data_IF_891003335570
#
_entry.id   IF_891003335570
#
_cell.length_a   1.000
_cell.length_b   1.000
_cell.length_c   1.000
_cell.angle_alpha   90.00
_cell.angle_beta   90.00
_cell.angle_gamma   90.00
#
_symmetry.space_group_name_H-M   'P 1'
#
loop_
_entity.id
_entity.type
_entity.pdbx_description
1 polymer ?
#
# COMPACT_ATOMS: atom_id res chain seq x y z
N UNK A 1 6.97 2.66 -15.19
CA UNK A 1 5.31 1.89 -15.35
C UNK A 1 4.30 2.52 -14.18
N UNK A 2 3.28 2.63 -13.85
CA UNK A 2 2.86 2.59 -13.23
C UNK A 2 1.33 1.78 -12.79
N UNK A 3 0.95 1.49 -11.82
CA UNK A 3 1.62 1.73 -9.97
C UNK A 3 2.86 0.68 -10.03
N UNK A 4 3.55 0.91 -9.06
CA UNK A 4 4.66 0.18 -8.94
C UNK A 4 4.55 0.28 -7.27
N UNK A 5 5.51 -0.79 -6.78
CA UNK A 5 6.02 -0.94 -5.40
C UNK A 5 7.86 -0.17 -4.81
N UNK A 6 7.45 0.32 -3.89
CA UNK A 6 9.11 1.29 -3.66
C UNK A 6 9.69 0.71 -2.14
N UNK A 7 10.28 0.46 -1.92
CA UNK A 7 11.01 0.13 -0.65
C UNK A 7 11.07 1.38 -0.11
N UNK A 8 10.53 1.84 1.55
CA UNK A 8 10.12 2.72 1.79
C UNK A 8 11.17 3.18 3.41
N UNK A 9 12.23 4.21 3.81
CA UNK A 9 12.76 4.12 5.18
C UNK A 9 13.12 3.39 5.27
N UNK A 10 14.03 2.12 4.55
CA UNK A 10 15.11 1.03 4.87
C UNK A 10 13.96 -0.31 5.72
N UNK A 11 12.83 -0.21 5.80
CA UNK A 11 12.21 -1.15 6.45
C UNK A 11 10.73 -1.44 6.09
N UNK A 12 10.20 -0.32 5.01
CA UNK A 12 8.97 -0.91 4.94
C UNK A 12 8.55 -1.01 3.04
N UNK A 13 7.31 -0.65 2.41
CA UNK A 13 7.53 -0.90 1.44
C UNK A 13 5.83 0.21 1.18
N UNK A 14 5.55 0.45 -0.23
CA UNK A 14 4.49 1.54 -0.41
C UNK A 14 4.46 1.71 -2.10
N UNK A 15 3.32 1.66 -2.29
CA UNK A 15 2.74 1.20 -3.48
C UNK A 15 2.61 3.20 -4.30
N UNK A 16 3.30 3.04 -5.15
CA UNK A 16 3.55 4.40 -5.80
C UNK A 16 2.63 4.69 -7.21
N UNK A 17 1.56 5.00 -6.87
CA UNK A 17 -0.22 4.72 -8.08
C UNK A 17 0.09 6.05 -8.78
N UNK A 18 0.68 7.44 -8.28
CA UNK A 18 0.27 8.66 -9.16
C UNK A 18 1.51 9.79 -8.96
N UNK A 19 2.02 9.81 -10.22
CA UNK A 19 2.62 11.44 -9.88
C UNK A 19 2.20 12.31 -10.74
N UNK A 20 2.50 14.08 -10.33
CA UNK A 20 1.72 14.75 -10.73
C UNK A 20 2.50 16.04 -10.80
N UNK A 21 3.31 16.74 -11.97
CA UNK A 21 4.32 17.90 -11.22
C UNK A 21 4.97 17.21 -10.48
N UNK A 22 5.11 18.06 -9.02
CA UNK A 22 5.98 18.19 -7.70
C UNK A 22 5.97 17.46 -6.83
N UNK A 23 4.06 16.57 -7.07
CA UNK A 23 3.50 16.25 -6.51
C UNK A 23 3.44 14.33 -6.48
N UNK A 24 3.99 13.82 -5.52
CA UNK A 24 4.14 12.17 -5.79
C UNK A 24 2.73 11.62 -4.75
N UNK A 25 2.57 10.77 -5.24
CA UNK A 25 1.02 10.24 -4.58
C UNK A 25 1.00 8.26 -4.48
N UNK A 26 1.34 8.17 -3.10
CA UNK A 26 1.73 6.96 -2.56
C UNK A 26 0.49 6.30 -1.68
N UNK A 27 -0.13 4.83 -2.04
CA UNK A 27 -0.48 4.01 -0.77
C UNK A 27 0.01 3.29 0.17
N UNK A 28 -0.05 3.84 1.31
CA UNK A 28 0.80 3.10 2.22
C UNK A 28 -0.01 2.29 2.91
N UNK A 29 0.02 1.11 3.04
CA UNK A 29 -0.11 0.09 3.88
C UNK A 29 -0.49 0.37 5.21
N UNK A 30 0.36 0.93 6.00
CA UNK A 30 -0.02 1.32 7.67
C UNK A 30 -1.35 2.63 7.95
N UNK A 31 -0.61 3.56 6.63
CA UNK A 31 -1.52 4.93 6.54
C UNK A 31 -2.59 5.14 5.83
N UNK A 32 -2.83 4.40 4.69
CA UNK A 32 -3.63 4.67 3.88
C UNK A 32 -3.09 5.55 2.37
N UNK A 33 -4.17 6.43 1.94
CA UNK A 33 -3.17 7.53 1.08
C UNK A 33 -2.54 8.93 0.94
N UNK A 34 -1.18 8.37 1.22
CA UNK A 34 -0.89 10.11 1.22
C UNK A 34 0.07 10.47 0.36
N UNK A 35 0.16 12.16 -0.07
CA UNK A 35 0.71 12.89 -0.59
C UNK A 35 2.50 13.06 -0.29
N UNK A 36 3.09 13.23 -0.71
CA UNK A 36 4.28 13.87 -0.53
C UNK A 36 5.15 14.52 -1.55
N UNK A 37 5.66 15.74 -1.45
CA UNK A 37 7.07 16.52 -2.09
C UNK A 37 7.55 15.64 -2.95
N UNK A 38 8.12 15.82 -3.87
CA UNK A 38 9.16 15.06 -4.67
C UNK A 38 10.38 15.07 -3.62
N UNK A 39 10.48 15.91 -3.21
CA UNK A 39 12.34 16.14 -2.31
C UNK A 39 12.01 14.96 -1.09
N UNK A 40 10.48 15.21 -0.09
CA UNK A 40 10.37 14.52 0.62
C UNK A 40 10.55 13.23 0.05
N UNK A 41 9.93 12.54 -1.42
CA UNK A 41 9.74 11.33 -1.98
C UNK A 41 11.00 10.69 -1.95
N UNK A 42 12.04 11.04 -2.41
CA UNK A 42 12.90 10.81 -2.57
C UNK A 42 14.35 10.68 -1.28
N UNK A 43 13.94 10.87 -0.26
CA UNK A 43 14.60 11.14 1.06
C UNK A 43 13.99 9.93 1.74
N UNK A 44 12.30 9.68 1.53
CA UNK A 44 12.01 8.60 2.15
C UNK A 44 12.54 7.18 1.48
N UNK A 45 12.80 7.28 -0.09
CA UNK A 45 12.89 6.08 -0.86
C UNK A 45 14.09 5.97 -0.99
N UNK A 46 15.50 6.34 -0.80
CA UNK A 46 16.48 6.26 -1.10
C UNK A 46 17.11 6.87 0.33
N UNK A 47 16.87 7.71 1.26
CA UNK A 47 17.05 8.12 2.25
C UNK A 47 17.29 9.45 3.06
N UNK A 48 18.18 9.56 4.25
CA UNK A 48 17.38 11.05 4.53
C UNK A 48 18.67 12.25 4.04
N UNK A 49 19.91 11.55 3.19
CA UNK A 49 20.95 12.53 2.27
C UNK A 49 20.88 12.56 1.18
N UNK A 50 19.95 11.73 0.17
CA UNK A 50 19.72 11.91 -0.72
C UNK A 50 18.74 13.00 -1.71
N UNK A 51 18.87 13.28 -2.37
CA UNK A 51 18.56 14.41 -3.60
C UNK A 51 18.13 14.01 -4.68
N UNK A 52 17.95 14.60 -6.15
CA UNK A 52 18.02 14.30 -7.20
C UNK A 52 18.70 13.31 -8.24
N UNK A 53 20.10 14.21 -7.90
CA UNK A 53 20.98 13.54 -8.21
C UNK A 53 21.63 12.25 -7.93
N UNK A 54 21.21 11.80 -6.98
CA UNK A 54 21.27 10.48 -6.04
C UNK A 54 20.98 9.11 -6.73
N UNK A 55 21.42 8.36 -7.40
CA UNK A 55 21.03 7.09 -8.26
C UNK A 55 21.07 6.07 -7.79
N UNK A 56 20.77 5.51 -6.62
CA UNK A 56 20.08 4.86 -5.63
C UNK A 56 18.86 4.63 -5.29
N UNK A 57 18.11 3.64 -6.15
CA UNK A 57 16.87 3.49 -4.95
C UNK A 57 16.27 1.71 -5.48
N UNK A 58 15.34 1.29 -4.95
CA UNK A 58 14.86 0.48 -5.27
C UNK A 58 13.85 0.15 -5.28
N UNK A 59 13.25 -0.38 -6.53
CA UNK A 59 11.44 -0.03 -7.00
C UNK A 59 11.28 -1.73 -7.95
N UNK A 60 10.01 -2.03 -7.46
CA UNK A 60 9.34 -3.19 -8.11
C UNK A 60 8.58 -3.22 -8.98
N UNK A 61 8.97 -2.96 -10.37
CA UNK A 61 7.73 -2.76 -11.44
C UNK A 61 7.20 -3.99 -11.90
N UNK A 62 5.84 -3.83 -12.02
CA UNK A 62 5.21 -4.93 -12.08
C UNK A 62 4.14 -4.76 -13.52
N UNK A 63 4.15 -5.56 -14.45
CA UNK A 63 2.91 -5.33 -15.46
C UNK A 63 2.08 -7.23 -15.58
N UNK A 64 0.72 -6.78 -15.54
CA UNK A 64 0.01 -8.08 -15.81
C UNK A 64 0.28 -8.54 -16.99
N UNK A 65 0.10 -9.52 -17.46
CA UNK A 65 0.31 -10.50 -18.76
C UNK A 65 -1.22 -10.49 -19.23
N UNK A 66 -1.96 -10.79 -20.13
CA UNK A 66 -3.43 -11.01 -20.83
C UNK A 66 -3.97 -12.53 -19.68
N UNK A 67 -3.21 -13.24 -19.54
CA UNK A 67 -4.25 -14.29 -18.33
C UNK A 67 -4.23 -13.63 -17.41
N UNK A 68 -4.11 -12.34 -16.66
CA UNK A 68 -4.34 -12.27 -14.98
C UNK A 68 -5.86 -11.33 -15.27
N UNK A 69 -6.24 -11.19 -16.55
CA UNK A 69 -7.75 -10.32 -16.99
C UNK A 69 -8.95 -11.81 -17.23
N UNK A 70 -7.98 -12.83 -17.17
CA UNK A 70 -9.30 -14.11 -17.68
C UNK A 70 -9.48 -14.80 -16.48
N UNK A 71 -8.81 -14.62 -15.43
CA UNK A 71 -9.07 -15.54 -14.33
C UNK A 71 -10.18 -14.36 -13.31
N UNK A 72 -10.83 -15.38 -13.06
CA UNK A 72 -11.97 -14.91 -11.69
C UNK A 72 -11.51 -15.41 -10.40
N UNK A 73 -11.41 -14.14 -10.34
CA UNK A 73 -11.26 -13.58 -8.59
C UNK A 73 -12.06 -14.31 -7.89
N UNK A 74 -11.79 -15.16 -6.63
CA UNK A 74 -12.84 -15.26 -5.36
C UNK A 74 -13.09 -13.83 -4.73
N UNK A 75 -14.58 -13.61 -4.64
CA UNK A 75 -14.35 -12.53 -3.62
C UNK A 75 -14.24 -13.13 -2.47
N UNK A 76 -12.93 -12.06 -2.28
CA UNK A 76 -12.92 -12.21 -0.49
C UNK A 76 -13.90 -12.48 0.37
N UNK A 77 -13.91 -13.54 1.27
CA UNK A 77 -15.02 -13.41 2.34
C UNK A 77 -14.69 -12.46 3.47
N UNK A 78 -16.05 -11.60 3.03
CA UNK A 78 -16.30 -10.28 3.97
C UNK A 78 -16.33 -10.31 5.62
N UNK A 79 -15.16 -10.39 5.98
CA UNK A 79 -14.94 -10.51 7.55
C UNK A 79 -15.95 -9.47 8.14
N UNK A 80 -18.00 -10.56 7.83
CA UNK A 80 -18.31 -9.70 8.77
C UNK A 80 -18.38 -9.38 10.13
N UNK A 81 -18.97 -8.59 10.69
CA UNK A 81 -19.49 -8.51 12.31
C UNK A 81 -20.93 -9.30 12.72
N UNK A 82 -21.05 -10.23 12.01
CA UNK A 82 -22.42 -11.36 11.64
C UNK A 82 -21.29 -12.33 12.25
N UNK A 83 -20.20 -12.75 11.95
CA UNK A 83 -19.36 -13.33 12.78
C UNK A 83 -19.02 -13.60 14.28
N UNK A 84 -18.90 -12.02 14.97
CA UNK A 84 -18.60 -11.81 16.28
C UNK A 84 -20.06 -11.75 16.94
N UNK A 85 -21.20 -11.62 16.19
CA UNK A 85 -22.31 -11.32 17.07
C UNK A 85 -22.73 -12.96 17.00
N UNK A 86 -22.24 -14.20 16.60
CA UNK A 86 -22.62 -15.26 16.67
C UNK A 86 -22.19 -15.83 18.42
N UNK A 87 -20.97 -15.42 18.65
CA UNK A 87 -20.15 -15.14 20.33
C UNK A 87 -20.41 -14.30 21.05
N UNK A 88 -20.84 -12.64 20.68
CA UNK A 88 -21.65 -12.20 21.67
C UNK A 88 -23.14 -12.44 22.26
N UNK A 89 -23.77 -13.33 21.14
CA UNK A 89 -25.09 -14.28 21.36
C UNK A 89 -25.36 -15.69 21.88
N UNK A 90 -24.15 -15.81 22.22
CA UNK A 90 -23.88 -17.09 23.05
C UNK A 90 -23.09 -17.02 24.66
N UNK A 91 -23.06 -15.90 24.71
CA UNK A 91 -22.41 -15.50 25.54
C UNK A 91 -23.03 -14.10 26.16
N UNK A 92 -24.03 -14.37 25.97
CA UNK A 92 -24.94 -12.66 26.38
C UNK A 92 -25.49 -12.45 27.51
N UNK A 93 -25.43 -13.26 28.74
CA UNK A 93 -25.30 -13.94 30.12
C UNK A 93 -24.09 -13.19 30.80
N UNK A 94 -22.98 -13.15 30.63
CA UNK A 94 -21.73 -12.51 30.59
C UNK A 94 -21.50 -11.21 30.10
N UNK A 95 -22.07 -10.50 29.73
CA UNK A 95 -22.42 -9.57 28.62
C UNK A 95 -23.17 -8.20 29.41
N UNK A 96 -24.25 -8.91 29.77
CA UNK A 96 -25.62 -8.00 30.36
C UNK A 96 -25.24 -8.39 32.29
#
# INVERSE_FOLDING_TARGET
PLPCIVHWNKNHYVVLYKIKKDTVYISDPAHGLITFTKEEFIQHWIGNNADENTEEGIVLLVEPTPKFYSEEFEDDEKFGFSFIFKYLFKYKKFIV
#
